data_IF_082670594509
#
_entry.id   IF_082670594509
#
_cell.length_a   1.000
_cell.length_b   1.000
_cell.length_c   1.000
_cell.angle_alpha   90.00
_cell.angle_beta   90.00
_cell.angle_gamma   90.00
#
_symmetry.space_group_name_H-M   'P 1'
#
loop_
_entity.id
_entity.type
_entity.pdbx_description
1 polymer ?
#
# COMPACT_ATOMS: atom_id res chain seq x y z
N UNK A 1 29.40 -12.18 -6.05
CA UNK A 1 29.04 -11.31 -7.69
C UNK A 1 28.06 -10.96 -8.38
N UNK A 2 27.09 -11.69 -7.78
CA UNK A 2 25.78 -10.37 -7.97
C UNK A 2 25.53 -8.52 -7.51
N UNK A 3 26.13 -8.76 -6.40
CA UNK A 3 26.23 -7.21 -5.68
C UNK A 3 27.39 -6.12 -6.73
N UNK A 4 27.99 -7.10 -7.48
CA UNK A 4 29.05 -5.88 -7.91
C UNK A 4 28.41 -5.98 -9.42
N UNK A 5 27.73 -6.81 -9.82
CA UNK A 5 27.09 -6.46 -11.18
C UNK A 5 25.41 -5.43 -11.16
N UNK A 6 24.99 -5.44 -9.90
CA UNK A 6 23.96 -4.36 -9.07
C UNK A 6 24.86 -3.39 -9.01
N UNK A 7 25.77 -3.06 -8.73
CA UNK A 7 26.83 -2.02 -8.21
C UNK A 7 27.22 -1.71 -9.52
N UNK A 8 27.87 -2.49 -10.84
CA UNK A 8 28.05 -1.91 -11.90
C UNK A 8 26.92 -1.03 -12.71
N UNK A 9 25.54 -1.42 -12.49
CA UNK A 9 24.28 -0.90 -13.45
C UNK A 9 24.38 0.44 -12.59
N UNK A 10 24.12 0.69 -10.98
CA UNK A 10 24.57 1.70 -10.25
C UNK A 10 25.41 3.07 -10.38
N UNK A 11 26.64 2.27 -10.98
CA UNK A 11 27.76 3.46 -11.47
C UNK A 11 27.62 3.55 -12.72
N UNK A 12 26.62 2.92 -13.78
CA UNK A 12 26.61 3.48 -15.03
C UNK A 12 25.81 3.92 -14.97
N UNK A 13 24.33 3.54 -14.16
CA UNK A 13 23.58 5.02 -14.05
C UNK A 13 23.97 5.87 -13.07
N UNK A 14 24.75 6.11 -12.34
CA UNK A 14 25.33 7.46 -12.04
C UNK A 14 26.04 8.61 -13.00
N UNK A 15 26.86 7.77 -13.78
CA UNK A 15 27.45 8.24 -14.81
C UNK A 15 26.52 8.77 -15.82
N UNK A 16 25.20 8.09 -15.84
CA UNK A 16 24.33 8.64 -17.06
C UNK A 16 22.95 9.45 -16.44
N UNK A 17 22.63 9.07 -15.07
CA UNK A 17 21.97 10.42 -14.14
C UNK A 17 22.56 11.76 -14.45
N UNK A 18 23.49 12.44 -14.53
CA UNK A 18 24.04 13.71 -14.74
C UNK A 18 23.35 14.33 -15.92
N UNK A 19 23.42 13.42 -17.01
CA UNK A 19 22.23 14.04 -18.18
C UNK A 19 21.26 13.56 -18.56
N UNK A 20 20.39 12.74 -17.61
CA UNK A 20 18.85 12.40 -17.50
C UNK A 20 17.70 13.20 -16.65
N UNK A 21 16.75 13.75 -17.75
CA UNK A 21 15.47 13.78 -16.86
C UNK A 21 14.70 13.74 -16.39
N UNK A 22 13.79 12.50 -16.82
CA UNK A 22 12.99 11.54 -16.46
C UNK A 22 13.07 10.42 -16.63
N UNK A 23 13.55 9.51 -15.85
CA UNK A 23 13.84 8.47 -16.14
C UNK A 23 12.83 7.54 -15.82
N UNK A 24 12.10 6.42 -16.60
CA UNK A 24 11.55 5.30 -15.76
C UNK A 24 12.47 3.80 -15.15
N UNK A 25 12.24 3.60 -14.40
CA UNK A 25 12.55 1.77 -13.91
C UNK A 25 11.41 0.99 -13.73
N UNK A 26 11.58 0.42 -15.20
CA UNK A 26 10.26 -1.17 -14.99
C UNK A 26 11.37 -2.08 -14.75
N UNK A 27 10.87 -2.53 -13.37
CA UNK A 27 11.70 -3.49 -12.79
C UNK A 27 10.47 -4.45 -12.30
N UNK A 28 11.09 -5.70 -12.49
CA UNK A 28 10.57 -7.41 -12.35
C UNK A 28 10.51 -7.40 -10.97
N UNK A 29 9.68 -7.87 -10.41
CA UNK A 29 9.56 -8.12 -8.73
C UNK A 29 10.99 -9.13 -8.36
N UNK A 30 11.45 -8.96 -7.62
CA UNK A 30 12.36 -9.47 -6.96
C UNK A 30 13.68 -9.33 -8.12
N UNK A 31 13.68 -8.46 -8.32
CA UNK A 31 15.24 -7.81 -9.48
C UNK A 31 15.60 -6.83 -8.21
N UNK A 32 15.19 -6.19 -6.95
CA UNK A 32 16.19 -5.69 -5.93
C UNK A 32 15.96 -4.11 -6.19
N UNK A 33 14.65 -4.03 -6.62
CA UNK A 33 14.34 -2.44 -6.81
C UNK A 33 14.21 -1.93 -5.58
N UNK A 34 14.07 -2.34 -4.34
CA UNK A 34 14.22 -1.49 -3.08
C UNK A 34 15.40 -1.42 -3.07
N UNK A 35 16.36 -2.13 -2.74
CA UNK A 35 17.79 -2.00 -2.40
C UNK A 35 18.41 -1.20 -3.50
N UNK A 36 18.03 -0.94 -4.71
CA UNK A 36 18.31 0.40 -5.60
C UNK A 36 17.99 1.43 -5.16
N UNK A 37 16.87 1.73 -4.92
CA UNK A 37 16.27 2.75 -4.61
C UNK A 37 16.90 3.25 -3.34
N UNK A 38 17.29 2.41 -2.32
CA UNK A 38 17.83 2.83 -0.66
C UNK A 38 19.28 3.38 -1.51
N UNK A 39 20.13 2.58 -1.90
CA UNK A 39 21.39 3.19 -2.73
C UNK A 39 21.51 4.30 -3.19
N UNK A 40 20.55 4.54 -4.02
CA UNK A 40 19.95 6.25 -4.75
C UNK A 40 19.80 7.27 -3.60
N UNK A 41 18.71 7.14 -2.71
CA UNK A 41 18.67 7.71 -1.51
C UNK A 41 19.65 8.23 -0.48
N UNK A 42 20.38 7.12 -0.34
CA UNK A 42 21.74 7.37 1.04
C UNK A 42 22.64 8.06 0.33
N UNK A 43 23.71 7.73 -1.38
CA UNK A 43 23.93 8.43 -2.00
C UNK A 43 23.86 10.14 -2.44
N UNK A 44 22.47 10.42 -2.42
CA UNK A 44 22.29 11.96 -2.38
C UNK A 44 22.05 12.44 -1.50
N UNK A 45 21.68 11.60 -0.19
CA UNK A 45 21.84 12.30 1.29
C UNK A 45 23.18 12.59 1.70
N UNK A 46 24.30 11.48 1.67
CA UNK A 46 25.43 11.65 1.96
C UNK A 46 26.27 12.79 0.85
N UNK A 47 25.44 13.57 0.04
CA UNK A 47 25.98 14.83 -0.62
C UNK A 47 25.72 15.84 0.06
N UNK A 48 24.63 15.88 1.32
CA UNK A 48 23.58 17.04 1.93
C UNK A 48 22.42 17.59 0.73
N UNK A 49 21.99 16.98 0.00
CA UNK A 49 21.05 16.55 -0.85
C UNK A 49 19.30 16.50 -0.70
N UNK A 50 18.99 17.10 -0.61
CA UNK A 50 17.29 16.94 -0.30
C UNK A 50 16.97 15.49 -1.57
N UNK A 51 16.77 14.50 -0.95
CA UNK A 51 15.97 13.21 -1.66
C UNK A 51 15.05 12.75 -1.51
N UNK A 52 13.88 13.01 -1.83
CA UNK A 52 12.05 12.56 -1.29
C UNK A 52 11.77 11.01 -2.04
N UNK A 53 12.24 10.46 -0.89
CA UNK A 53 11.02 9.45 -1.11
C UNK A 53 9.66 8.67 -1.02
N UNK A 54 9.12 8.27 -2.45
CA UNK A 54 7.36 8.33 -1.89
C UNK A 54 7.03 7.36 -2.56
N UNK A 55 6.10 6.78 -2.06
CA UNK A 55 5.79 5.16 -2.70
C UNK A 55 3.71 5.20 -3.12
N UNK A 56 2.79 4.79 -4.18
CA UNK A 56 1.73 4.79 -4.05
C UNK A 56 0.96 4.26 -2.98
N UNK A 57 1.15 3.33 -2.24
CA UNK A 57 0.93 2.87 -1.06
C UNK A 57 1.37 3.32 0.37
N UNK A 58 0.69 3.31 1.59
CA UNK A 58 0.88 3.16 2.70
C UNK A 58 2.39 2.48 3.01
N UNK A 59 2.20 1.19 2.81
CA UNK A 59 3.19 0.31 3.52
C UNK A 59 4.47 0.25 2.39
N UNK A 60 4.08 0.69 1.13
CA UNK A 60 5.58 0.72 0.20
C UNK A 60 6.11 1.83 0.86
N UNK A 61 5.41 2.89 0.90
CA UNK A 61 6.23 4.13 1.44
C UNK A 61 7.01 3.89 2.84
N UNK A 62 6.62 2.67 3.57
CA UNK A 62 7.45 2.57 4.80
C UNK A 62 8.92 1.43 4.35
N UNK A 63 8.33 0.83 3.77
CA UNK A 63 10.16 0.04 3.10
C UNK A 63 10.83 0.94 2.55
N UNK A 64 10.72 2.23 2.39
CA UNK A 64 12.00 3.33 1.93
C UNK A 64 12.28 4.24 3.24
N UNK A 65 13.48 4.14 3.40
CA UNK A 65 13.97 5.19 4.39
C UNK A 65 13.08 6.99 4.06
N UNK A 66 12.93 6.80 5.21
CA UNK A 66 12.16 8.55 5.28
C UNK A 66 10.60 8.39 3.79
N UNK A 67 10.15 7.34 3.73
CA UNK A 67 9.46 7.44 2.76
C UNK A 67 7.72 7.91 3.17
N UNK A 68 7.15 8.15 2.21
CA UNK A 68 5.57 8.70 2.31
C UNK A 68 5.11 8.53 1.19
N UNK A 69 3.63 8.17 1.41
CA UNK A 69 2.72 8.80 0.37
C UNK A 69 2.76 9.56 -0.60
N UNK A 70 2.67 9.08 -1.74
CA UNK A 70 2.58 10.45 -3.17
C UNK A 70 1.67 11.28 -2.67
N UNK A 71 0.55 10.96 -2.20
CA UNK A 71 -0.65 11.93 -2.46
C UNK A 71 -0.69 12.81 -0.57
N UNK A 72 0.08 12.24 -0.08
CA UNK A 72 0.39 12.88 1.70
C UNK A 72 1.90 13.77 0.95
N UNK A 73 2.73 13.79 0.37
CA UNK A 73 3.55 14.31 -0.04
C UNK A 73 3.25 15.34 -0.75
N UNK A 74 2.40 15.29 -2.01
CA UNK A 74 2.22 15.93 -2.50
C UNK A 74 0.53 16.97 -2.64
N UNK A 75 -0.29 16.39 -1.40
CA UNK A 75 -1.30 16.57 -1.21
C UNK A 75 -2.39 16.62 -2.49
N UNK A 76 -1.99 15.72 -2.96
CA UNK A 76 -2.96 14.95 -3.84
C UNK A 76 -4.70 15.18 -3.96
N UNK A 77 -5.27 16.27 -4.70
CA UNK A 77 -7.09 16.11 -4.46
C UNK A 77 -7.14 14.67 -4.72
N UNK A 78 -8.33 14.38 -3.71
CA UNK A 78 -8.95 13.21 -3.35
C UNK A 78 -9.97 12.83 -4.71
N UNK A 79 -10.20 13.67 -5.86
CA UNK A 79 -10.82 14.28 -7.24
C UNK A 79 -10.36 14.50 -7.98
N UNK A 80 -8.71 14.08 -8.01
CA UNK A 80 -8.06 14.49 -9.49
C UNK A 80 -8.21 13.78 -10.66
N UNK A 81 -8.92 12.46 -10.27
CA UNK A 81 -9.27 12.06 -11.16
C UNK A 81 -10.62 12.91 -12.48
N UNK A 82 -10.96 13.79 -12.05
CA UNK A 82 -12.03 15.04 -12.54
C UNK A 82 -11.82 15.94 -13.34
N UNK A 83 -10.58 16.20 -12.66
CA UNK A 83 -9.65 17.84 -13.00
C UNK A 83 -9.62 17.61 -14.55
N UNK A 84 -9.48 18.61 -15.31
CA UNK A 84 -9.52 19.20 -15.98
C UNK A 84 -7.78 19.20 -16.57
N UNK A 85 -7.20 19.92 -15.70
CA UNK A 85 -5.84 20.31 -15.17
C UNK A 85 -5.59 19.95 -14.20
N UNK A 86 -5.09 18.63 -14.00
CA UNK A 86 -4.58 18.24 -12.88
C UNK A 86 -3.41 19.23 -11.92
N UNK A 87 -3.12 19.56 -10.86
CA UNK A 87 -2.32 20.12 -9.51
C UNK A 87 -2.68 19.54 -8.36
N UNK A 88 -1.43 19.91 -7.45
CA UNK A 88 -1.67 20.02 -5.96
C UNK A 88 -1.94 20.73 -5.39
N UNK A 89 -2.66 20.52 -4.15
CA UNK A 89 -2.84 21.28 -3.49
C UNK A 89 -1.77 22.00 -2.27
N UNK A 90 -0.58 22.28 -3.33
CA UNK A 90 0.34 22.93 -2.84
C UNK A 90 0.85 24.34 -2.97
N UNK A 91 0.71 25.41 -1.99
CA UNK A 91 1.55 26.79 -2.34
C UNK A 91 2.92 27.14 -2.15
N UNK A 92 3.14 28.06 -3.04
CA UNK A 92 4.57 28.26 -3.20
C UNK A 92 4.39 29.32 -1.79
N UNK A 93 5.35 29.43 -1.25
CA UNK A 93 6.42 29.99 -0.13
C UNK A 93 6.11 29.46 1.00
N UNK A 94 5.38 27.94 0.80
CA UNK A 94 5.00 27.08 2.31
C UNK A 94 6.71 25.91 2.72
N UNK A 95 6.85 26.03 3.77
CA UNK A 95 7.30 24.77 3.81
C UNK A 95 8.18 23.51 3.00
N UNK A 96 6.72 23.04 2.62
CA UNK A 96 6.76 22.18 1.64
C UNK A 96 7.35 22.36 0.36
N UNK A 97 6.86 23.83 -0.22
CA UNK A 97 7.27 24.08 -1.57
C UNK A 97 8.91 24.16 -1.62
N UNK A 98 9.42 24.89 -0.44
CA UNK A 98 10.62 25.31 -0.33
C UNK A 98 11.20 23.83 -0.71
N UNK A 99 11.07 22.60 -0.15
CA UNK A 99 11.63 21.61 0.38
C UNK A 99 11.60 20.85 -1.13
N UNK A 100 10.22 21.19 -2.07
CA UNK A 100 10.03 20.58 -3.51
C UNK A 100 11.22 21.41 -4.14
N UNK A 101 11.22 22.67 -3.97
CA UNK A 101 12.13 23.78 -4.95
C UNK A 101 13.63 23.47 -4.83
N UNK A 102 14.16 22.83 -3.18
CA UNK A 102 15.95 22.77 -3.12
C UNK A 102 15.56 20.83 -3.37
N UNK A 103 14.99 20.11 -3.50
CA UNK A 103 15.26 18.83 -3.80
C UNK A 103 15.72 18.28 -5.47
N UNK A 104 16.42 17.59 -5.11
CA UNK A 104 17.33 17.30 -6.08
C UNK A 104 16.89 15.79 -6.75
N UNK A 105 16.49 15.08 -6.11
CA UNK A 105 15.73 13.69 -6.41
C UNK A 105 14.51 13.15 -6.08
N UNK A 106 13.33 13.13 -6.50
CA UNK A 106 12.00 12.38 -6.25
C UNK A 106 12.38 11.15 -6.69
N UNK A 107 11.75 10.29 -5.85
CA UNK A 107 11.54 8.71 -6.56
C UNK A 107 10.31 8.31 -6.22
N UNK A 108 9.51 7.97 -6.97
CA UNK A 108 8.03 7.27 -6.71
C UNK A 108 8.01 6.12 -6.97
N UNK A 109 7.75 4.92 -5.84
CA UNK A 109 8.24 3.48 -6.26
C UNK A 109 6.08 3.09 -6.33
N UNK A 110 6.03 2.06 -7.03
CA UNK A 110 4.77 1.38 -7.19
C UNK A 110 4.04 2.35 -8.13
N UNK A 111 4.93 3.19 -8.76
CA UNK A 111 4.26 4.48 -9.86
C UNK A 111 3.15 3.43 -10.75
N UNK A 112 3.22 2.71 -11.15
CA UNK A 112 2.22 1.85 -11.72
C UNK A 112 0.87 1.41 -11.68
N UNK A 113 0.40 1.90 -10.52
CA UNK A 113 -0.72 1.90 -9.30
C UNK A 113 -0.75 3.18 -9.69
N UNK A 114 -0.70 4.31 -9.65
CA UNK A 114 -1.51 5.54 -9.71
C UNK A 114 -1.76 5.61 -11.07
N UNK A 115 -2.88 6.50 -10.24
CA UNK A 115 -3.69 7.26 -11.82
C UNK A 115 -2.54 8.57 -12.48
N UNK A 116 -2.86 8.14 -13.84
CA UNK A 116 -1.72 9.06 -14.82
C UNK A 116 -1.99 10.58 -14.43
N UNK A 117 -3.14 10.71 -14.21
CA UNK A 117 -3.63 12.44 -13.92
C UNK A 117 -2.77 12.71 -12.02
N UNK A 118 -2.47 11.75 -11.69
CA UNK A 118 -1.54 12.55 -10.07
C UNK A 118 0.01 12.88 -10.57
N UNK A 119 0.90 12.03 -11.59
CA UNK A 119 1.90 11.71 -12.28
C UNK A 119 1.73 13.24 -12.79
N UNK A 120 0.66 13.92 -13.42
CA UNK A 120 0.43 15.08 -14.55
C UNK A 120 0.33 16.11 -13.62
N UNK A 121 -0.33 16.13 -12.41
CA UNK A 121 -0.42 16.50 -11.43
C UNK A 121 0.53 17.13 -10.45
N UNK A 122 1.65 16.28 -10.47
CA UNK A 122 3.05 16.24 -9.66
C UNK A 122 3.74 17.36 -10.85
N UNK A 123 3.67 16.98 -12.07
CA UNK A 123 4.66 17.62 -12.97
C UNK A 123 3.98 19.08 -12.79
N UNK A 124 2.88 19.18 -13.11
CA UNK A 124 2.42 21.08 -13.16
C UNK A 124 2.73 21.57 -11.98
N UNK A 125 2.88 20.69 -10.94
CA UNK A 125 2.86 21.09 -9.51
C UNK A 125 4.15 21.69 -9.40
N UNK A 126 5.27 20.50 -9.57
CA UNK A 126 6.74 21.22 -9.73
C UNK A 126 7.16 22.22 -10.68
N UNK A 127 6.91 21.92 -12.13
CA UNK A 127 6.59 23.27 -12.96
C UNK A 127 6.39 24.71 -12.46
N UNK A 128 4.94 24.66 -11.85
CA UNK A 128 5.08 26.17 -10.98
C UNK A 128 6.21 26.67 -9.83
N UNK A 129 6.27 25.21 -8.75
CA UNK A 129 7.30 25.44 -7.46
C UNK A 129 8.28 26.01 -7.97
N UNK A 130 8.85 25.33 -8.93
CA UNK A 130 10.41 25.49 -9.27
C UNK A 130 10.61 26.76 -10.65
N UNK A 131 9.25 27.20 -11.11
CA UNK A 131 9.41 27.96 -12.15
C UNK A 131 9.73 27.39 -13.63
N UNK A 132 10.08 26.58 -13.58
CA UNK A 132 10.38 26.20 -14.73
C UNK A 132 9.79 25.09 -16.10
N UNK A 133 9.47 25.20 -17.14
CA UNK A 133 8.86 24.86 -18.17
C UNK A 133 9.11 23.17 -18.38
N UNK A 134 10.74 22.70 -17.94
CA UNK A 134 10.78 21.51 -17.96
C UNK A 134 9.98 20.26 -17.31
N UNK A 135 10.38 19.14 -17.97
CA UNK A 135 9.70 17.83 -17.33
C UNK A 135 9.72 17.78 -15.55
N UNK A 136 8.80 17.94 -15.04
CA UNK A 136 8.85 17.91 -13.18
C UNK A 136 9.42 18.86 -13.26
N UNK A 137 9.12 20.30 -13.86
CA UNK A 137 10.27 21.38 -13.44
C UNK A 137 11.85 21.15 -13.02
N UNK A 138 12.56 20.11 -14.27
CA UNK A 138 13.64 19.67 -14.07
C UNK A 138 14.15 19.50 -13.00
N UNK A 139 13.31 18.42 -11.89
CA UNK A 139 13.56 17.43 -10.85
C UNK A 139 13.75 16.28 -11.48
N UNK A 140 14.84 15.72 -11.13
CA UNK A 140 14.96 13.93 -11.77
C UNK A 140 14.47 13.29 -10.96
N UNK A 141 13.51 12.66 -11.67
CA UNK A 141 12.42 11.91 -11.01
C UNK A 141 12.09 10.61 -11.62
N UNK A 142 12.59 10.04 -10.41
CA UNK A 142 12.46 8.34 -10.89
C UNK A 142 11.03 7.40 -10.54
N UNK A 143 10.61 6.72 -11.46
CA UNK A 143 9.21 6.10 -11.23
C UNK A 143 9.68 4.86 -11.23
N UNK A 144 9.46 4.02 -10.18
CA UNK A 144 9.50 2.57 -10.17
C UNK A 144 8.19 1.80 -10.18
N UNK A 145 8.08 0.67 -10.68
CA UNK A 145 6.74 0.29 -10.95
C UNK A 145 6.98 -1.59 -12.17
N UNK A 146 6.24 -1.83 -11.72
CA UNK A 146 5.88 -3.40 -12.63
C UNK A 146 4.49 -3.32 -13.58
N UNK A 147 4.53 -3.53 -15.19
CA UNK A 147 3.21 -3.25 -15.56
C UNK A 147 2.73 -4.56 -15.75
N UNK A 148 3.55 -5.62 -15.12
CA UNK A 148 2.98 -6.81 -15.10
C UNK A 148 2.14 -7.15 -13.88
N UNK A 149 2.18 -6.38 -13.04
CA UNK A 149 1.47 -5.88 -11.42
C UNK A 149 -0.27 -5.69 -12.29
N UNK A 150 -1.23 -4.87 -11.02
CA UNK A 150 -2.06 -4.48 -11.38
C UNK A 150 -2.23 -3.22 -11.33
N UNK A 151 -3.16 -2.48 -12.54
CA UNK A 151 -3.14 -1.21 -12.93
C UNK A 151 -4.03 -0.51 -12.08
N UNK A 152 -4.22 0.95 -12.42
CA UNK A 152 -5.29 1.46 -11.57
C UNK A 152 -6.00 1.00 -11.16
N UNK A 153 -6.76 1.20 -10.20
CA UNK A 153 -8.00 0.72 -9.57
C UNK A 153 -8.67 2.02 -10.25
N UNK A 154 -10.62 1.72 -10.86
CA UNK A 154 -11.20 2.41 -11.27
C UNK A 154 -12.27 1.93 -10.84
N UNK A 155 -13.02 2.71 -9.78
CA UNK A 155 -14.38 2.13 -9.73
C UNK A 155 -15.52 1.83 -10.41
N UNK A 156 -16.28 1.21 -10.51
CA UNK A 156 -17.20 1.15 -12.02
C UNK A 156 -16.80 1.40 -13.33
N UNK A 157 -15.29 1.21 -13.22
CA UNK A 157 -14.66 1.53 -14.13
C UNK A 157 -14.73 0.39 -15.77
N UNK A 158 -14.71 0.76 -16.56
CA UNK A 158 -14.64 -0.37 -17.76
C UNK A 158 -12.94 -0.67 -18.17
N UNK A 159 -12.86 -1.64 -18.69
CA UNK A 159 -11.40 -2.04 -18.95
C UNK A 159 -10.61 -0.58 -19.93
N UNK A 160 -11.36 0.12 -20.78
CA UNK A 160 -11.23 1.42 -21.61
C UNK A 160 -11.15 2.17 -20.37
N UNK A 161 -11.39 2.62 -19.53
CA UNK A 161 -11.10 4.13 -18.59
C UNK A 161 -9.82 2.83 -17.49
N UNK A 162 -9.82 1.91 -17.33
CA UNK A 162 -8.27 0.92 -16.26
C UNK A 162 -7.48 1.18 -17.18
N UNK A 163 -7.29 1.03 -18.88
CA UNK A 163 -6.27 1.70 -19.85
C UNK A 163 -5.86 2.93 -19.76
N UNK A 164 -6.88 3.75 -20.11
CA UNK A 164 -7.19 5.42 -19.97
C UNK A 164 -5.85 6.03 -18.42
N UNK A 165 -6.34 5.19 -17.52
CA UNK A 165 -5.60 5.39 -16.21
C UNK A 165 -4.57 5.36 -16.02
N UNK A 166 -4.07 4.10 -17.07
CA UNK A 166 -2.39 3.59 -16.93
C UNK A 166 -1.56 5.44 -17.21
N UNK A 167 -0.53 4.81 -16.76
CA UNK A 167 0.81 6.02 -16.58
C UNK A 167 1.26 5.69 -18.38
N UNK A 168 0.89 4.76 -18.69
CA UNK A 168 1.52 4.82 -20.57
C UNK A 168 0.60 5.54 -21.27
N UNK A 169 -0.76 6.00 -20.68
CA UNK A 169 -1.64 6.39 -21.34
C UNK A 169 -1.43 8.06 -21.05
N UNK A 170 -0.85 8.43 -20.56
CA UNK A 170 0.08 10.14 -20.01
C UNK A 170 0.61 10.24 -21.43
N UNK A 171 0.76 11.99 -21.23
CA UNK A 171 1.51 12.26 -23.06
C UNK A 171 3.11 12.47 -22.12
N UNK A 172 3.19 12.17 -20.69
CA UNK A 172 4.45 12.56 -20.25
C UNK A 172 5.00 11.31 -20.42
N UNK A 173 4.83 10.37 -20.84
CA UNK A 173 5.02 8.63 -21.24
C UNK A 173 6.08 8.88 -22.29
N UNK A 174 6.01 9.44 -23.15
CA UNK A 174 6.86 9.75 -24.54
C UNK A 174 8.52 10.49 -24.22
N UNK A 175 8.20 10.92 -23.37
CA UNK A 175 9.54 11.79 -22.40
C UNK A 175 10.31 11.12 -21.70
N UNK A 176 9.58 9.87 -21.13
CA UNK A 176 10.39 8.92 -20.17
C UNK A 176 11.43 7.98 -21.09
N UNK A 177 12.61 8.04 -20.15
CA UNK A 177 13.16 6.69 -20.47
C UNK A 177 13.21 5.90 -19.95
N UNK A 178 13.46 4.39 -20.05
CA UNK A 178 12.89 3.39 -19.55
C UNK A 178 14.04 2.48 -19.42
N UNK A 179 14.11 2.07 -18.32
CA UNK A 179 15.29 1.18 -17.80
C UNK A 179 14.76 0.27 -17.33
N UNK A 180 15.47 -1.34 -17.42
CA UNK A 180 15.14 -2.57 -16.64
C UNK A 180 15.73 -3.40 -16.15
N UNK A 181 15.79 -3.86 -14.91
CA UNK A 181 16.54 -4.73 -14.34
C UNK A 181 16.04 -5.79 -14.51
N UNK A 182 16.85 -7.25 -15.03
CA UNK A 182 16.18 -8.57 -15.53
C UNK A 182 16.81 -9.34 -14.66
N UNK A 183 17.77 -9.19 -13.78
CA UNK A 183 18.37 -10.45 -13.07
C UNK A 183 17.05 -10.30 -11.85
N UNK A 184 16.41 -11.48 -11.40
CA UNK A 184 15.76 -11.92 -10.07
C UNK A 184 16.37 -12.27 -8.78
N UNK A 185 16.60 -11.39 -8.35
CA UNK A 185 17.89 -11.34 -7.13
C UNK A 185 17.08 -12.49 -6.00
N UNK A 186 15.66 -12.45 -5.92
CA UNK A 186 15.41 -13.82 -5.21
C UNK A 186 15.56 -15.07 -5.36
N UNK A 187 15.51 -15.52 -6.45
CA UNK A 187 15.69 -16.46 -7.00
C UNK A 187 17.03 -17.08 -6.95
N UNK A 188 18.19 -15.89 -7.13
CA UNK A 188 19.58 -16.09 -7.43
C UNK A 188 20.00 -16.12 -6.07
N UNK A 189 19.50 -15.90 -5.05
CA UNK A 189 20.00 -15.98 -4.00
C UNK A 189 19.41 -17.25 -2.83
N UNK A 190 18.42 -17.93 -3.61
CA UNK A 190 18.18 -19.32 -3.28
C UNK A 190 18.81 -20.33 -3.64
N UNK A 191 19.29 -20.37 -4.39
CA UNK A 191 20.11 -21.58 -5.52
C UNK A 191 19.75 -22.21 -5.94
N UNK A 192 17.95 -21.94 -6.28
CA UNK A 192 16.78 -23.27 -6.36
C UNK A 192 16.45 -23.23 -7.81
N UNK A 193 16.62 -24.02 -8.33
CA UNK A 193 16.09 -24.61 -10.21
C UNK A 193 14.98 -24.17 -9.84
N UNK A 194 13.72 -24.92 -9.30
CA UNK A 194 12.22 -25.06 -9.00
C UNK A 194 11.82 -23.17 -9.06
N UNK A 195 12.46 -22.52 -8.41
CA UNK A 195 12.33 -21.30 -8.22
C UNK A 195 12.64 -20.79 -9.01
N UNK A 196 13.97 -20.60 -10.04
CA UNK A 196 13.64 -20.13 -10.84
C UNK A 196 12.54 -20.98 -12.28
N UNK A 197 12.84 -21.98 -12.30
CA UNK A 197 11.74 -22.09 -13.35
C UNK A 197 10.09 -21.99 -13.13
N UNK A 198 9.59 -21.88 -11.73
CA UNK A 198 8.48 -20.95 -11.08
C UNK A 198 8.77 -19.55 -11.49
N UNK A 199 9.71 -18.67 -11.51
CA UNK A 199 9.72 -17.42 -11.77
C UNK A 199 9.60 -16.91 -13.44
N UNK A 200 10.54 -18.01 -13.85
CA UNK A 200 10.17 -17.81 -15.55
C UNK A 200 8.96 -18.29 -16.23
N UNK A 201 7.89 -18.93 -15.14
CA UNK A 201 6.54 -19.33 -15.80
C UNK A 201 5.85 -18.08 -15.56
N UNK A 202 5.74 -17.57 -14.10
CA UNK A 202 5.09 -16.15 -13.93
C UNK A 202 5.51 -14.89 -14.56
N UNK A 203 6.85 -15.21 -15.02
CA UNK A 203 7.23 -13.85 -16.63
C UNK A 203 6.47 -13.85 -17.46
N UNK A 204 6.26 -15.13 -17.85
CA UNK A 204 6.00 -15.56 -19.19
C UNK A 204 4.28 -15.08 -19.12
N UNK A 205 3.50 -15.60 -17.88
CA UNK A 205 2.17 -15.34 -17.66
C UNK A 205 1.87 -13.66 -17.58
N UNK A 206 2.95 -13.27 -16.94
CA UNK A 206 2.89 -11.22 -17.14
C UNK A 206 2.99 -10.95 -18.40
N UNK A 207 4.01 -11.32 -19.28
CA UNK A 207 3.84 -10.92 -20.22
C UNK A 207 2.98 -11.34 -21.38
N UNK A 208 2.07 -12.00 -21.39
CA UNK A 208 0.65 -12.66 -21.99
C UNK A 208 1.66 -14.14 -22.72
N UNK A 209 2.31 -14.57 -22.74
CA UNK A 209 2.96 -15.44 -23.65
C UNK A 209 2.97 -17.02 -23.33
N UNK A 210 1.70 -17.25 -22.81
CA UNK A 210 1.01 -18.31 -22.22
C UNK A 210 0.57 -18.83 -23.33
N UNK A 211 -0.04 -20.41 -23.23
CA UNK A 211 -0.48 -21.11 -23.82
C UNK A 211 -1.95 -20.50 -23.54
N UNK A 212 -2.70 -20.25 -24.60
CA UNK A 212 -3.89 -19.74 -24.67
C UNK A 212 -4.82 -21.14 -24.37
N UNK A 213 -6.39 -21.54 -23.66
CA UNK A 213 -7.35 -22.53 -23.95
C UNK A 213 -8.56 -21.98 -24.53
N UNK A 214 -8.78 -22.58 -26.00
CA UNK A 214 -10.08 -22.00 -26.20
C UNK A 214 -10.70 -21.18 -26.75
N UNK A 215 -9.76 -20.08 -26.68
CA UNK A 215 -10.04 -18.62 -26.74
C UNK A 215 -8.49 -17.46 -25.92
N UNK A 216 -8.01 -16.97 -27.18
CA UNK A 216 -6.83 -15.79 -26.58
C UNK A 216 -7.21 -15.40 -25.69
N UNK A 217 -8.60 -15.02 -24.97
CA UNK A 217 -8.68 -14.31 -23.67
C UNK A 217 -8.65 -15.30 -22.62
N UNK A 218 -8.14 -16.59 -22.64
CA UNK A 218 -8.58 -17.80 -21.40
C UNK A 218 -7.31 -18.20 -21.28
N UNK A 219 -6.12 -18.55 -20.21
CA UNK A 219 -5.17 -19.05 -19.74
C UNK A 219 -4.86 -19.94 -19.30
N UNK A 220 -4.39 -21.39 -19.47
CA UNK A 220 -4.69 -22.36 -18.59
C UNK A 220 -3.84 -22.00 -17.32
N UNK A 221 -4.13 -22.15 -15.67
CA UNK A 221 -3.46 -22.18 -14.39
C UNK A 221 -3.27 -23.39 -13.91
N UNK A 222 -3.42 -24.32 -14.87
CA UNK A 222 -3.34 -25.73 -13.90
C UNK A 222 -1.66 -26.08 -13.85
N UNK A 223 -0.94 -25.20 -14.94
CA UNK A 223 0.33 -25.64 -14.59
C UNK A 223 1.44 -24.17 -13.40
N UNK A 224 0.58 -23.60 -12.84
CA UNK A 224 0.80 -22.94 -11.76
C UNK A 224 0.42 -22.75 -10.49
N UNK A 225 -0.68 -24.15 -10.26
CA UNK A 225 -1.23 -24.53 -8.83
C UNK A 225 -1.83 -25.56 -8.80
N UNK A 226 -2.73 -26.26 -8.20
CA UNK A 226 -3.73 -27.65 -7.96
C UNK A 226 -4.74 -27.10 -7.47
N UNK A 227 -5.79 -27.04 -8.51
CA UNK A 227 -7.16 -26.25 -8.50
C UNK A 227 -7.80 -27.30 -7.35
N UNK A 228 -9.05 -26.04 -7.04
CA UNK A 228 -9.90 -27.02 -5.96
C UNK A 228 -11.77 -26.54 -6.71
N UNK A 229 -12.28 -27.77 -6.13
CA UNK A 229 -13.70 -27.53 -6.68
C UNK A 229 -14.64 -26.63 -6.13
N UNK A 230 -14.56 -26.01 -4.67
CA UNK A 230 -14.87 -25.67 -4.05
C UNK A 230 -13.89 -24.89 -3.25
N UNK A 231 -14.85 -24.04 -2.48
CA UNK A 231 -13.79 -22.49 -1.43
C UNK A 231 -13.16 -23.46 0.05
N UNK A 232 -14.23 -24.19 0.28
CA UNK A 232 -14.05 -24.80 1.30
C UNK A 232 -13.19 -26.39 1.26
N UNK A 233 -12.63 -26.43 0.22
CA UNK A 233 -10.94 -27.16 0.00
C UNK A 233 -9.84 -26.33 -0.06
N UNK A 234 -10.18 -25.05 -0.45
CA UNK A 234 -9.29 -23.97 -0.66
C UNK A 234 -9.00 -23.81 0.87
N UNK A 235 -10.20 -23.71 1.71
CA UNK A 235 -9.64 -23.24 3.12
C UNK A 235 -8.87 -24.37 3.69
N UNK A 236 -9.79 -25.59 3.33
CA UNK A 236 -8.78 -26.66 4.67
C UNK A 236 -7.14 -27.30 4.03
N UNK A 237 -7.35 -26.85 2.96
CA UNK A 237 -5.76 -26.78 2.36
C UNK A 237 -4.56 -25.45 3.27
N UNK A 238 -5.50 -24.39 3.12
CA UNK A 238 -4.39 -23.20 3.06
C UNK A 238 -4.40 -22.91 4.75
N UNK A 239 -5.56 -23.58 5.83
CA UNK A 239 -5.79 -23.37 6.98
C UNK A 239 -6.22 -24.81 7.61
N UNK A 240 -5.59 -25.39 7.57
CA UNK A 240 -5.86 -26.89 7.88
C UNK A 240 -5.77 -26.80 9.84
N UNK A 241 -7.02 -27.27 10.06
CA UNK A 241 -7.27 -27.33 11.80
C UNK A 241 -6.74 -25.88 12.77
N UNK A 242 -7.24 -24.90 11.84
CA UNK A 242 -7.59 -23.48 12.12
C UNK A 242 -8.17 -23.54 13.99
N UNK A 243 -8.92 -23.88 14.23
CA UNK A 243 -9.61 -24.24 15.20
C UNK A 243 -8.60 -24.55 16.61
N UNK A 244 -7.18 -25.20 16.20
CA UNK A 244 -6.18 -25.85 17.07
C UNK A 244 -5.15 -25.02 16.84
N UNK A 245 -4.84 -24.35 15.36
CA UNK A 245 -3.61 -23.79 15.27
C UNK A 245 -3.86 -21.70 15.15
N UNK A 246 -4.80 -21.48 15.64
CA UNK A 246 -5.94 -19.92 15.45
C UNK A 246 -4.77 -19.22 16.77
N UNK A 247 -4.05 -19.71 17.66
CA UNK A 247 -2.88 -19.37 18.55
C UNK A 247 -1.73 -18.79 18.13
N UNK A 248 -1.20 -19.96 17.30
CA UNK A 248 0.05 -19.72 16.41
C UNK A 248 0.46 -18.74 15.70
N UNK A 249 0.50 -17.28 15.81
CA UNK A 249 0.43 -16.11 15.34
C UNK A 249 1.20 -16.21 13.97
N UNK A 250 2.32 -16.99 14.00
CA UNK A 250 3.35 -17.14 12.96
C UNK A 250 2.59 -17.91 12.05
N UNK A 251 2.35 -19.25 12.08
CA UNK A 251 1.31 -20.14 11.42
C UNK A 251 0.18 -19.48 10.79
N UNK A 252 -0.42 -18.24 11.49
CA UNK A 252 -1.78 -17.73 10.71
C UNK A 252 -0.93 -16.76 9.40
N UNK A 253 0.49 -15.67 10.16
CA UNK A 253 1.13 -14.82 9.44
C UNK A 253 1.73 -15.43 7.88
N UNK A 254 1.74 -16.34 7.68
CA UNK A 254 2.70 -17.41 6.85
C UNK A 254 1.47 -17.65 5.35
N UNK A 255 0.40 -17.87 6.19
CA UNK A 255 -0.44 -17.66 5.18
C UNK A 255 -1.79 -16.56 4.31
N UNK A 256 -2.37 -16.78 3.62
CA UNK A 256 -3.26 -15.88 2.56
C UNK A 256 -3.96 -16.64 1.71
N UNK A 257 -5.16 -16.10 1.33
CA UNK A 257 -5.96 -16.24 0.56
C UNK A 257 -6.25 -14.94 -0.15
N UNK A 258 -6.15 -15.18 -1.23
CA UNK A 258 -6.31 -13.32 -2.41
C UNK A 258 -7.53 -14.04 -3.14
N UNK A 259 -8.45 -13.13 -3.52
CA UNK A 259 -9.36 -13.28 -4.16
C UNK A 259 -9.24 -11.68 -4.73
N UNK A 260 -9.98 -11.40 -6.19
CA UNK A 260 -10.19 -10.53 -6.77
C UNK A 260 -11.50 -9.36 -6.40
N UNK A 261 -11.97 -10.05 -5.73
CA UNK A 261 -13.65 -8.91 -5.84
C UNK A 261 -13.73 -9.17 -4.07
N UNK A 262 -14.06 -7.61 -3.50
CA UNK A 262 -14.15 -7.73 -2.14
C UNK A 262 -15.45 -8.59 -1.57
N UNK A 263 -16.37 -8.80 -2.40
CA UNK A 263 -17.83 -9.43 -2.38
C UNK A 263 -17.21 -10.82 -1.11
N UNK A 264 -16.04 -11.48 -2.66
CA UNK A 264 -15.22 -12.83 -2.39
C UNK A 264 -14.56 -13.43 -0.84
N UNK A 265 -13.97 -11.71 -1.05
CA UNK A 265 -12.83 -11.67 0.63
C UNK A 265 -13.67 -11.78 1.38
N UNK A 266 -15.05 -11.08 1.83
CA UNK A 266 -15.38 -10.73 2.44
C UNK A 266 -16.64 -12.02 3.00
N UNK A 267 -16.92 -13.00 2.05
CA UNK A 267 -17.48 -14.44 2.70
C UNK A 267 -16.36 -15.52 2.63
N UNK A 268 -15.46 -15.13 2.51
CA UNK A 268 -13.68 -16.22 2.86
C UNK A 268 -13.47 -15.73 4.27
N UNK A 269 -13.55 -14.38 4.82
CA UNK A 269 -13.27 -14.02 5.88
C UNK A 269 -14.30 -14.50 6.86
N UNK A 270 -15.44 -14.31 6.84
CA UNK A 270 -16.79 -14.97 7.11
C UNK A 270 -16.82 -16.20 7.43
N UNK A 271 -16.94 -17.43 6.63
CA UNK A 271 -16.43 -18.86 6.75
C UNK A 271 -15.25 -19.21 7.57
N UNK A 272 -13.85 -18.30 7.69
CA UNK A 272 -13.02 -18.64 8.55
C UNK A 272 -12.90 -18.17 9.59
N UNK A 273 -13.90 -16.59 9.94
CA UNK A 273 -14.03 -16.82 11.27
C UNK A 273 -15.24 -17.47 12.17
N UNK A 274 -15.94 -18.08 11.19
CA UNK A 274 -17.45 -18.67 11.53
C UNK A 274 -16.25 -20.58 12.13
N UNK A 275 -14.99 -20.74 11.14
CA UNK A 275 -14.26 -22.09 11.74
C UNK A 275 -13.69 -21.65 13.06
N UNK A 276 -13.53 -20.37 13.79
CA UNK A 276 -12.49 -20.12 15.11
C UNK A 276 -13.19 -20.34 16.48
N UNK A 277 -12.97 -20.97 17.38
CA UNK A 277 -13.53 -21.57 18.74
C UNK A 277 -13.76 -19.90 19.97
N UNK A 278 -13.83 -18.83 19.65
CA UNK A 278 -13.38 -17.85 20.01
C UNK A 278 -14.83 -17.22 19.70
N UNK A 279 -15.69 -15.94 20.99
CA UNK A 279 -16.31 -15.83 21.15
C UNK A 279 -16.51 -14.31 19.59
N UNK A 280 -17.61 -14.57 19.71
CA UNK A 280 -17.71 -13.43 18.45
C UNK A 280 -17.94 -11.97 19.15
N UNK A 281 -17.19 -10.94 18.80
CA UNK A 281 -17.47 -9.28 19.46
C UNK A 281 -18.28 -8.58 18.11
N UNK A 282 -18.75 -7.81 18.67
CA UNK A 282 -19.77 -7.29 17.35
C UNK A 282 -19.80 -5.76 17.62
N UNK A 283 -18.85 -5.12 16.99
CA UNK A 283 -18.81 -3.37 16.74
C UNK A 283 -19.96 -2.81 15.95
N UNK A 284 -20.65 -1.83 16.38
CA UNK A 284 -21.09 -0.92 15.75
C UNK A 284 -20.69 0.45 15.26
N UNK A 285 -20.65 1.13 14.29
CA UNK A 285 -19.99 2.32 13.84
C UNK A 285 -21.35 3.41 14.24
N UNK A 286 -20.73 4.56 14.37
CA UNK A 286 -22.04 5.77 14.88
C UNK A 286 -22.03 6.82 13.17
N UNK A 287 -22.59 6.55 13.10
CA UNK A 287 -22.27 7.57 11.34
C UNK A 287 -23.54 8.87 11.73
N UNK A 288 -22.66 9.99 11.55
CA UNK A 288 -23.59 11.49 11.20
C UNK A 288 -22.86 11.96 10.28
N UNK A 289 -23.97 12.82 9.70
CA UNK A 289 -23.15 13.83 8.96
C UNK A 289 -22.77 15.13 9.68
N UNK A 290 -22.04 15.92 9.24
CA UNK A 290 -20.91 16.95 9.61
C UNK A 290 -22.11 18.51 9.70
N UNK A 291 -22.90 18.20 8.78
CA UNK A 291 -23.80 19.70 8.88
C UNK A 291 -25.26 19.43 9.37
N UNK A 292 -25.40 19.21 10.73
CA UNK A 292 -27.23 19.06 10.97
C UNK A 292 -28.34 19.66 10.28
N UNK A 293 -28.13 20.84 9.18
CA UNK A 293 -29.54 20.76 8.24
C UNK A 293 -29.28 19.41 6.91
N UNK A 294 -28.02 18.88 7.05
CA UNK A 294 -27.93 17.35 6.04
C UNK A 294 -28.57 16.33 6.83
N UNK A 295 -28.70 16.25 7.83
CA UNK A 295 -29.19 15.34 8.80
C UNK A 295 -30.19 14.67 8.57
N UNK A 296 -31.57 15.86 8.05
CA UNK A 296 -33.01 15.49 7.47
C UNK A 296 -33.14 14.94 5.69
N UNK A 297 -31.91 15.61 5.01
CA UNK A 297 -31.78 14.80 3.92
C UNK A 297 -31.02 13.20 3.71
N UNK A 298 -30.49 12.78 5.32
CA UNK A 298 -29.28 11.40 4.74
C UNK A 298 -29.98 10.84 6.54
N UNK A 299 -30.65 10.21 6.56
CA UNK A 299 -31.18 9.42 7.78
C UNK A 299 -30.08 7.82 8.05
N UNK A 300 -30.60 8.50 9.41
CA UNK A 300 -29.23 7.38 10.10
C UNK A 300 -28.78 5.63 9.15
N UNK A 301 -30.14 5.31 8.83
CA UNK A 301 -30.21 3.66 8.46
C UNK A 301 -29.75 4.47 7.22
N UNK A 302 -29.99 5.26 6.00
CA UNK A 302 -29.01 5.23 5.07
C UNK A 302 -27.70 5.50 4.92
N UNK A 303 -27.09 6.46 6.26
CA UNK A 303 -26.02 6.58 6.45
C UNK A 303 -25.05 5.57 6.88
N UNK A 304 -26.01 4.01 7.64
CA UNK A 304 -25.16 2.95 8.08
C UNK A 304 -25.45 1.76 6.66
N UNK A 305 -26.35 2.12 6.21
CA UNK A 305 -26.44 1.48 4.46
C UNK A 305 -25.16 1.70 3.46
N UNK A 306 -24.74 2.68 3.64
CA UNK A 306 -23.50 3.23 2.63
C UNK A 306 -21.94 2.32 2.49
N UNK A 307 -21.57 1.81 1.81
CA UNK A 307 -20.38 1.14 2.27
C UNK A 307 -19.89 1.78 0.68
N UNK A 308 -18.22 2.19 1.71
CA UNK A 308 -17.20 3.34 1.77
C UNK A 308 -16.24 2.41 1.31
N UNK A 309 -15.81 2.07 0.55
CA UNK A 309 -14.37 1.53 0.44
C UNK A 309 -13.22 2.00 1.21
N UNK A 310 -12.30 1.77 1.66
CA UNK A 310 -11.25 1.36 2.63
C UNK A 310 -11.43 1.82 4.25
N UNK A 311 -12.73 1.50 4.27
CA UNK A 311 -13.73 1.63 5.63
C UNK A 311 -14.72 0.42 6.25
N UNK A 312 -14.08 0.17 7.52
CA UNK A 312 -15.05 -0.95 7.84
C UNK A 312 -16.41 -0.93 7.29
N UNK A 313 -17.29 -2.03 7.28
CA UNK A 313 -18.43 -1.93 7.58
C UNK A 313 -19.25 -1.65 8.79
N UNK A 314 -20.67 -1.26 8.66
CA UNK A 314 -20.90 -0.54 9.86
C UNK A 314 -21.37 -1.37 10.77
N UNK A 315 -21.42 -2.74 10.66
CA UNK A 315 -21.62 -3.79 11.63
C UNK A 315 -20.01 -4.46 11.39
N UNK A 316 -19.41 -4.71 12.37
CA UNK A 316 -17.71 -5.45 12.31
C UNK A 316 -17.96 -6.32 13.66
N UNK A 317 -17.91 -7.87 12.96
CA UNK A 317 -17.57 -8.79 13.76
C UNK A 317 -16.30 -9.53 14.14
N UNK A 318 -15.78 -9.31 15.42
CA UNK A 318 -14.13 -9.76 15.58
C UNK A 318 -14.17 -10.99 16.55
N UNK A 319 -13.17 -11.64 16.59
CA UNK A 319 -12.56 -12.84 17.02
C UNK A 319 -11.75 -12.80 18.16
N UNK A 320 -10.92 -13.13 18.99
CA UNK A 320 -9.60 -13.55 19.31
C UNK A 320 -8.76 -14.43 18.68
N UNK A 321 -7.28 -14.44 17.94
CA UNK A 321 -6.75 -14.61 17.23
C UNK A 321 -7.26 -14.59 15.83
N UNK A 322 -8.14 -13.22 15.44
CA UNK A 322 -8.55 -13.47 14.02
C UNK A 322 -7.42 -12.26 13.46
N UNK A 323 -6.67 -12.48 12.43
CA UNK A 323 -5.97 -11.75 11.51
C UNK A 323 -6.45 -10.53 11.24
N UNK A 324 -6.25 -9.31 11.05
CA UNK A 324 -6.76 -8.32 10.87
C UNK A 324 -5.73 -6.82 10.13
N UNK A 325 -6.20 -6.41 8.95
CA UNK A 325 -5.40 -5.20 8.45
C UNK A 325 -6.20 -4.14 8.86
N UNK A 326 -4.80 -3.10 9.22
CA UNK A 326 -5.54 -1.58 9.37
C UNK A 326 -6.13 -0.97 7.61
N UNK A 327 -7.35 -0.21 8.06
CA UNK A 327 -7.47 0.40 6.75
C UNK A 327 -6.93 2.18 7.14
N UNK A 328 -6.52 2.14 7.69
CA UNK A 328 -6.12 4.08 7.91
C UNK A 328 -4.92 3.79 8.57
N UNK A 329 -3.91 4.81 8.55
CA UNK A 329 -2.92 5.01 9.18
C UNK A 329 -3.25 5.72 10.63
N UNK A 330 -2.89 5.21 12.09
CA UNK A 330 -3.42 5.39 13.00
C UNK A 330 -1.87 6.22 13.64
N UNK A 331 -1.10 5.26 13.58
CA UNK A 331 0.22 6.62 14.41
C UNK A 331 1.42 5.68 13.04
N UNK A 332 1.52 6.73 11.98
CA UNK A 332 2.66 6.87 11.40
C UNK A 332 4.23 6.45 12.07
N UNK A 333 5.39 6.09 11.68
CA UNK A 333 5.45 5.09 10.65
C UNK A 333 5.08 3.58 11.06
N UNK A 334 4.92 3.28 12.33
CA UNK A 334 4.11 2.18 13.37
C UNK A 334 2.95 1.22 13.04
N UNK A 335 1.83 2.22 12.68
CA UNK A 335 0.44 1.55 12.41
C UNK A 335 -0.07 2.41 11.08
N UNK A 336 0.17 2.24 10.26
CA UNK A 336 -0.17 1.96 9.06
C UNK A 336 -1.27 1.39 7.96
N UNK A 337 -2.33 2.64 7.45
CA UNK A 337 -2.60 1.52 6.60
C UNK A 337 -2.04 0.36 6.11
N UNK A 338 -2.57 -1.23 5.60
CA UNK A 338 -1.91 -1.74 5.65
C UNK A 338 -1.45 -2.74 6.44
N UNK A 339 -0.99 -2.68 7.88
CA UNK A 339 -0.41 -3.01 8.82
C UNK A 339 -1.48 -4.40 9.14
N UNK A 340 -0.68 -5.58 9.02
CA UNK A 340 -1.26 -6.57 9.66
C UNK A 340 -1.29 -6.95 11.09
N UNK A 341 -2.07 -7.67 11.32
CA UNK A 341 -2.28 -7.85 13.04
C UNK A 341 -3.16 -8.14 13.40
N UNK A 342 -2.75 -9.58 14.66
CA UNK A 342 -3.78 -10.20 15.19
C UNK A 342 -4.82 -9.75 16.34
N UNK A 343 -5.81 -10.15 16.68
CA UNK A 343 -6.53 -9.46 17.59
C UNK A 343 -6.64 -10.28 18.81
N UNK A 344 -5.71 -9.92 19.77
CA UNK A 344 -5.22 -10.54 21.06
C UNK A 344 -6.42 -10.01 22.78
N UNK A 345 -6.93 -9.10 22.42
CA UNK A 345 -8.19 -8.85 22.88
C UNK A 345 -9.14 -8.19 22.62
N UNK A 346 -10.70 -8.70 22.82
CA UNK A 346 -11.81 -7.86 22.45
C UNK A 346 -12.70 -7.06 23.80
N UNK A 347 -12.36 -6.00 24.09
CA UNK A 347 -13.18 -5.16 25.29
C UNK A 347 -13.69 -4.19 24.55
N UNK A 348 -15.22 -4.42 24.97
CA UNK A 348 -16.27 -2.77 24.95
C UNK A 348 -16.42 -1.53 24.11
N UNK A 349 -15.25 -1.00 24.02
CA UNK A 349 -14.27 0.18 23.88
C UNK A 349 -12.80 0.39 23.26
N UNK A 350 -12.49 -0.79 23.05
CA UNK A 350 -10.88 -0.74 22.03
C UNK A 350 -10.77 -2.67 22.06
N UNK A 351 -10.05 -2.82 20.85
CA UNK A 351 -9.40 -4.00 20.50
C UNK A 351 -8.25 -4.13 20.73
N UNK A 352 -7.94 -5.05 21.38
CA UNK A 352 -5.89 -5.45 21.36
C UNK A 352 -5.35 -5.79 20.43
N UNK A 353 -4.15 -5.57 19.48
CA UNK A 353 -4.28 -6.35 18.59
C UNK A 353 -2.56 -6.37 19.08
N UNK A 354 -1.90 -7.13 18.50
CA UNK A 354 -0.61 -7.50 18.10
C UNK A 354 -0.01 -7.32 16.97
N UNK A 355 0.91 -6.29 16.52
CA UNK A 355 1.71 -6.10 15.18
C UNK A 355 2.32 -7.46 14.50
N UNK A 356 1.43 -7.99 13.98
CA UNK A 356 2.07 -9.42 13.39
C UNK A 356 3.12 -9.18 12.07
N UNK A 357 3.45 -7.75 11.06
CA UNK A 357 4.25 -7.92 9.78
C UNK A 357 4.21 -6.38 9.71
N UNK A 358 5.59 -6.04 9.45
CA UNK A 358 6.43 -5.06 9.32
C UNK A 358 7.84 -4.58 9.69
N UNK A 359 8.58 -3.89 9.72
CA UNK A 359 9.64 -3.39 10.43
C UNK A 359 9.84 -3.62 11.64
N UNK A 360 8.31 -3.34 12.33
CA UNK A 360 8.41 -3.54 13.69
C UNK A 360 7.57 -4.75 14.37
N UNK A 361 7.65 -5.72 13.48
CA UNK A 361 7.03 -6.79 14.20
C UNK A 361 8.40 -7.49 14.06
N UNK A 362 8.87 -7.56 15.73
CA UNK A 362 9.48 -8.03 16.61
C UNK A 362 11.14 -7.49 16.27
N UNK A 363 11.37 -7.12 16.17
CA UNK A 363 12.83 -6.55 15.99
C UNK A 363 13.42 -7.24 17.74
N UNK A 364 13.46 -8.25 17.28
CA UNK A 364 14.15 -9.52 18.26
C UNK A 364 16.06 -8.31 18.17
N UNK A 365 16.60 -7.46 18.63
CA UNK A 365 17.70 -6.91 18.96
C UNK A 365 18.39 -8.09 19.69
N UNK A 366 19.58 -8.76 18.89
CA UNK A 366 20.43 -9.72 19.60
C UNK A 366 21.44 -9.17 20.54
N UNK A 367 20.93 -8.51 21.40
CA UNK A 367 21.60 -7.66 22.47
C UNK A 367 20.69 -7.87 23.80
N UNK A 368 20.01 -8.36 23.92
CA UNK A 368 19.57 -8.24 25.42
C UNK A 368 18.42 -9.34 25.76
N UNK A 369 19.57 -10.08 26.57
CA UNK A 369 18.10 -10.97 27.09
C UNK A 369 17.50 -10.83 28.08
N UNK A 370 16.18 -11.23 27.97
CA UNK A 370 15.19 -11.13 28.79
C UNK A 370 13.74 -9.95 28.43
N UNK A 371 12.68 -11.05 28.19
CA UNK A 371 11.59 -10.31 27.87
C UNK A 371 10.79 -10.01 26.03
N UNK A 372 10.00 -11.40 25.87
CA UNK A 372 9.50 -10.74 24.65
C UNK A 372 8.48 -9.61 24.97
N UNK A 373 8.71 -8.46 24.39
CA UNK A 373 7.84 -6.95 24.17
C UNK A 373 7.27 -7.24 23.32
N UNK A 374 5.93 -7.90 23.23
CA UNK A 374 5.02 -8.30 22.32
C UNK A 374 4.07 -6.82 22.19
N UNK A 375 4.52 -5.87 20.85
CA UNK A 375 4.06 -4.24 20.86
C UNK A 375 2.37 -4.78 20.47
N UNK A 376 1.66 -4.88 21.86
CA UNK A 376 0.77 -5.13 21.55
C UNK A 376 -0.06 -3.07 21.62
N UNK A 377 -1.27 -3.07 20.79
CA UNK A 377 -1.94 -1.67 20.61
C UNK A 377 -3.04 -1.82 21.21
N UNK A 378 -3.71 -0.85 21.24
CA UNK A 378 -5.26 -0.66 21.68
C UNK A 378 -5.86 0.37 20.89
N UNK A 379 -7.03 -0.32 20.10
CA UNK A 379 -7.24 0.26 19.21
C UNK A 379 -9.17 0.44 19.16
N UNK A 380 -8.93 1.68 19.59
CA UNK A 380 -10.63 2.64 20.41
C UNK A 380 -11.63 2.52 19.06
N UNK A 381 -12.62 1.54 19.49
CA UNK A 381 -13.29 1.34 19.01
C UNK A 381 -14.93 2.38 18.55
N UNK A 382 -14.73 2.93 19.59
CA UNK A 382 -16.37 3.98 20.34
C UNK A 382 -15.38 5.41 20.29
N UNK A 383 -15.62 6.79 19.89
CA UNK A 383 -15.82 7.65 20.36
C UNK A 383 -16.44 8.14 21.79
N UNK A 384 -15.87 8.13 23.03
CA UNK A 384 -15.98 9.13 24.17
C UNK A 384 -17.37 9.90 24.10
N UNK A 385 -18.09 9.96 24.45
CA UNK A 385 -19.45 11.18 24.63
C UNK A 385 -18.87 12.35 25.29
N UNK A 386 -17.73 13.36 25.48
CA UNK A 386 -17.57 13.89 26.26
C UNK A 386 -16.02 14.53 24.89
N UNK A 387 -16.88 15.57 24.05
CA UNK A 387 -16.74 17.45 24.28
C UNK A 387 -17.60 17.64 22.85
N UNK A 388 -17.65 18.77 22.68
CA UNK A 388 -18.10 19.99 22.45
C UNK A 388 -17.26 19.85 21.14
N UNK A 389 -18.10 20.58 19.96
CA UNK A 389 -17.20 20.81 18.48
C UNK A 389 -16.87 22.10 18.62
N UNK A 390 -15.69 23.02 18.46
CA UNK A 390 -15.13 23.64 17.79
C UNK A 390 -15.68 23.82 16.31
N UNK A 391 -15.87 24.91 16.30
CA UNK A 391 -16.69 25.45 15.10
C UNK A 391 -15.19 25.42 14.16
N UNK A 392 -15.14 25.02 12.77
CA UNK A 392 -14.69 25.04 11.52
C UNK A 392 -14.89 24.03 10.59
N UNK A 393 -15.13 24.17 9.21
CA UNK A 393 -15.17 23.46 7.73
C UNK A 393 -16.09 22.70 7.38
N UNK A 394 -16.80 23.27 6.97
CA UNK A 394 -18.01 22.04 5.28
C UNK A 394 -16.77 21.28 4.88
N UNK A 395 -17.50 20.08 4.84
CA UNK A 395 -16.94 19.17 4.07
C UNK A 395 -18.14 17.86 4.13
N UNK A 396 -18.08 17.07 2.91
CA UNK A 396 -18.54 15.43 3.02
C UNK A 396 -18.89 14.48 3.88
N UNK A 397 -19.82 13.81 3.90
CA UNK A 397 -20.20 13.10 5.84
C UNK A 397 -18.90 12.19 5.68
N UNK A 398 -18.64 12.57 6.81
CA UNK A 398 -17.51 11.90 7.10
C UNK A 398 -17.94 11.03 8.76
N UNK A 399 -17.22 9.07 8.45
CA UNK A 399 -17.51 8.36 9.39
C UNK A 399 -16.18 8.87 10.35
N UNK A 400 -16.44 9.37 12.18
CA UNK A 400 -15.35 9.69 12.33
C UNK A 400 -14.48 8.56 13.06
N UNK A 401 -13.08 8.38 12.67
CA UNK A 401 -11.98 7.31 13.01
C UNK A 401 -11.86 7.43 14.61
N UNK A 402 -11.72 6.01 14.40
CA UNK A 402 -11.04 5.14 16.22
C UNK A 402 -10.01 6.00 16.41
N UNK A 403 -9.92 6.44 17.14
CA UNK A 403 -8.27 6.74 18.14
C UNK A 403 -7.82 6.00 18.72
N UNK A 404 -6.63 5.67 18.10
CA UNK A 404 -5.55 4.59 18.85
C UNK A 404 -4.66 5.64 20.38
N UNK A 405 -4.75 4.66 21.27
CA UNK A 405 -3.88 5.10 22.63
C UNK A 405 -3.10 4.33 22.17
N UNK A 406 -1.84 4.27 22.56
CA UNK A 406 -0.31 3.64 22.86
C UNK A 406 0.32 4.09 24.46
N UNK A 407 0.04 3.20 24.74
CA UNK A 407 0.41 3.47 26.42
C UNK A 407 2.19 2.56 26.23
N UNK A 408 3.05 3.15 26.33
CA UNK A 408 4.57 2.96 26.64
C UNK A 408 4.55 2.28 27.70
N UNK A 409 5.19 1.60 28.40
CA UNK A 409 5.68 1.35 29.57
C UNK A 409 6.00 2.10 30.44
N UNK A 410 5.76 2.05 31.77
CA UNK A 410 6.52 3.14 32.37
C UNK A 410 7.62 2.50 32.86
N UNK A 411 8.87 2.31 32.86
CA UNK A 411 9.73 1.66 33.41
C UNK A 411 9.74 2.38 35.09
N UNK A 412 9.72 1.10 35.86
CA UNK A 412 9.93 1.49 37.36
C UNK A 412 11.08 0.55 37.45
#
# INVERSE_FOLDING_TARGET
>A
MYIKVQIKQIFRFRKEVGSMKFPIFSMQEGCGKTFFIEIILASQRAKGSIAIATASTGLAATLLPGGRTVHSTFKVPLNIINAETPSCSIKKGTALSRVLQDASVLIVDEATLLHRKVIEAIDTTLKDIRSSSEVMGGLLTLLCGDFRQILPVIRQGTRANIVDACLKSSSLWRLVQQYRLTTNMRVALQADERAEMFANKLLRLGNGETDTVQSPDYVSLLNFGTPADNIDIILDRIYPQIHSNYENHTWLMQRAILAPHNDSVSQINKLLAEKLPTQTHTYTAINSVVDEEQAVQFPVEFLNSIEVSELPPHVLDLKCGMPVMLLRSIKPPELINGTRCIIHNCDRHFVEVEIAAGIYSGQNDKSQTHSSVRSTVRVVCCPSKDKTPSKRESRTPTQKPCLAHSRSPKMS
#
